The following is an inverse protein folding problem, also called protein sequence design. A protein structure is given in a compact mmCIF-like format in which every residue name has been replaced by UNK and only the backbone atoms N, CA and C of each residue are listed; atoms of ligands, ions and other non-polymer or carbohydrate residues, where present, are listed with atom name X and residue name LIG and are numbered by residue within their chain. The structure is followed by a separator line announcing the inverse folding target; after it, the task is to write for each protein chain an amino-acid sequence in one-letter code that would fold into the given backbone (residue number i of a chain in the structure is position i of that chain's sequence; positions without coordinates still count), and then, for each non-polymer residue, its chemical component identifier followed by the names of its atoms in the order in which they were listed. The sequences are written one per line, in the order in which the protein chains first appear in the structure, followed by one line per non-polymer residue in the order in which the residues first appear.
data_IF_321354776327
#
_entry.id   IF_321354776327
#
_cell.length_a   1.000
_cell.length_b   1.000
_cell.length_c   1.000
_cell.angle_alpha   90.00
_cell.angle_beta   90.00
_cell.angle_gamma   90.00
#
_symmetry.space_group_name_H-M   'P 1'
#
loop_
_entity.id
_entity.type
_entity.pdbx_description
1 polymer ?
#
# COMPACT_ATOMS: atom_id res chain seq x y z
N UNK A 1 43.85 -0.54 -11.21
CA UNK A 1 42.52 -0.67 -10.96
C UNK A 1 41.57 -0.80 -12.33
N UNK A 2 41.67 -0.98 -13.41
CA UNK A 2 40.92 -0.97 -14.58
C UNK A 2 38.82 -1.24 -14.62
N UNK A 3 38.90 -2.20 -13.93
CA UNK A 3 37.62 -3.01 -13.66
C UNK A 3 36.21 -1.66 -13.39
N UNK A 4 36.47 -0.86 -12.91
CA UNK A 4 35.28 0.42 -12.55
C UNK A 4 34.98 1.04 -13.81
N UNK A 5 35.63 0.74 -14.77
CA UNK A 5 34.85 2.37 -15.79
C UNK A 5 34.58 1.41 -16.95
N UNK A 6 33.78 0.10 -16.71
CA UNK A 6 32.96 -0.51 -17.58
C UNK A 6 31.75 -0.20 -17.00
N UNK A 7 30.84 0.49 -18.28
CA UNK A 7 29.61 0.45 -17.45
C UNK A 7 28.57 -0.42 -17.42
N UNK A 8 28.82 -1.74 -17.85
CA UNK A 8 28.57 -2.83 -17.31
C UNK A 8 28.36 -3.16 -15.68
N UNK A 9 29.65 -2.83 -15.38
CA UNK A 9 30.14 -2.74 -14.09
C UNK A 9 29.16 -2.20 -13.02
N UNK A 10 28.96 -1.05 -13.30
CA UNK A 10 28.25 -0.10 -12.70
C UNK A 10 26.35 -0.54 -12.66
N UNK A 11 26.22 -1.01 -13.67
CA UNK A 11 25.01 -1.61 -13.72
C UNK A 11 25.12 -2.78 -12.82
N UNK A 12 25.73 -3.56 -12.88
CA UNK A 12 25.72 -4.45 -12.17
C UNK A 12 25.54 -4.57 -10.33
N UNK A 13 26.79 -3.50 -10.17
CA UNK A 13 27.01 -2.55 -8.50
C UNK A 13 25.62 -2.34 -8.53
N UNK A 14 24.87 -1.62 -8.62
CA UNK A 14 23.05 -1.16 -8.88
C UNK A 14 22.44 -2.37 -8.79
N UNK A 15 22.35 -3.42 -9.19
CA UNK A 15 21.70 -4.39 -9.15
C UNK A 15 21.92 -5.20 -8.38
N UNK A 16 23.08 -5.00 -7.52
CA UNK A 16 23.44 -6.35 -6.38
C UNK A 16 23.04 -5.53 -4.91
N UNK A 17 22.33 -4.43 -5.46
CA UNK A 17 21.61 -3.56 -4.56
C UNK A 17 20.24 -4.24 -3.90
N UNK A 18 20.04 -4.33 -2.37
CA UNK A 18 18.78 -5.01 -2.49
C UNK A 18 17.37 -3.90 -2.39
N UNK A 19 17.68 -2.61 -2.54
CA UNK A 19 16.76 -1.42 -2.53
C UNK A 19 16.67 -1.04 -4.39
N UNK A 20 15.10 -0.77 -4.05
CA UNK A 20 14.71 -0.41 -5.38
C UNK A 20 15.49 1.12 -5.67
N UNK A 21 16.35 0.85 -6.88
CA UNK A 21 16.95 1.94 -8.36
C UNK A 21 15.75 2.00 -9.25
N UNK A 22 15.61 3.54 -9.58
CA UNK A 22 15.22 3.62 -11.02
C UNK A 22 15.97 5.35 -11.55
N UNK A 23 16.55 5.34 -12.56
CA UNK A 23 16.96 6.54 -13.19
C UNK A 23 15.64 7.30 -13.55
N UNK A 24 15.89 8.13 -13.85
CA UNK A 24 14.36 9.34 -14.78
C UNK A 24 15.55 10.61 -15.13
N UNK A 25 15.14 10.60 -16.53
CA UNK A 25 15.48 11.66 -17.78
C UNK A 25 15.02 13.00 -17.02
N UNK A 26 15.50 14.14 -17.71
CA UNK A 26 14.58 15.27 -17.47
C UNK A 26 13.08 15.52 -17.99
N UNK A 27 12.95 14.14 -18.52
CA UNK A 27 11.10 14.02 -18.92
C UNK A 27 10.98 13.43 -18.31
N UNK A 28 11.14 12.72 -16.86
CA UNK A 28 10.89 12.12 -16.22
C UNK A 28 10.48 10.49 -16.61
N UNK A 29 11.08 9.87 -17.98
CA UNK A 29 10.96 8.66 -18.05
C UNK A 29 12.12 7.94 -17.38
N UNK A 30 11.50 6.94 -17.24
CA UNK A 30 12.24 5.56 -16.70
C UNK A 30 13.63 5.25 -17.61
N UNK A 31 14.91 5.43 -17.48
CA UNK A 31 15.97 4.88 -18.32
C UNK A 31 16.46 3.86 -17.74
N UNK A 32 16.61 3.82 -16.73
CA UNK A 32 17.33 2.41 -15.99
C UNK A 32 16.29 2.01 -14.49
N UNK A 33 16.16 0.50 -14.50
CA UNK A 33 15.53 -0.48 -13.55
C UNK A 33 16.09 -1.16 -12.32
N UNK A 34 16.71 -1.37 -11.36
CA UNK A 34 17.35 -2.27 -10.61
C UNK A 34 16.36 -3.38 -10.64
N UNK A 35 16.98 -4.76 -10.40
CA UNK A 35 16.26 -5.95 -10.21
C UNK A 35 15.48 -5.72 -8.49
N UNK A 36 15.99 -4.73 -8.00
CA UNK A 36 15.87 -4.62 -6.62
C UNK A 36 14.07 -4.11 -6.98
N UNK A 37 14.59 -2.85 -7.50
CA UNK A 37 13.18 -2.46 -8.21
C UNK A 37 11.95 -2.98 -8.50
N UNK A 38 12.29 -4.16 -9.44
CA UNK A 38 11.57 -5.40 -9.77
C UNK A 38 11.09 -6.35 -8.83
N UNK A 39 12.05 -6.61 -7.56
CA UNK A 39 11.13 -7.08 -6.58
C UNK A 39 10.38 -6.10 -5.81
N UNK A 40 10.46 -5.32 -5.43
CA UNK A 40 9.98 -3.87 -4.65
C UNK A 40 8.50 -3.64 -5.74
N UNK A 41 8.41 -3.92 -6.65
CA UNK A 41 6.88 -3.00 -6.96
C UNK A 41 6.38 -4.47 -8.04
N UNK A 42 7.54 -5.43 -8.37
CA UNK A 42 6.21 -6.93 -9.55
C UNK A 42 6.66 -5.53 -10.51
N UNK A 43 6.68 -4.61 -10.93
CA UNK A 43 6.99 -4.10 -12.49
C UNK A 43 8.26 -4.78 -12.82
N UNK A 44 8.44 -5.54 -14.02
CA UNK A 44 10.02 -5.99 -14.74
C UNK A 44 10.52 -4.59 -15.32
N UNK A 45 11.60 -4.47 -15.74
CA UNK A 45 12.44 -3.34 -16.62
C UNK A 45 11.57 -3.80 -18.04
N UNK A 46 10.60 -4.47 -18.40
CA UNK A 46 10.22 -4.41 -20.15
C UNK A 46 9.49 -3.54 -19.69
N UNK A 47 8.36 -4.08 -18.51
CA UNK A 47 7.04 -3.16 -18.63
C UNK A 47 7.45 -1.65 -18.29
N UNK A 48 8.44 -1.16 -17.47
CA UNK A 48 8.95 0.07 -17.18
C UNK A 48 9.23 1.32 -18.24
N UNK A 49 10.55 0.54 -18.61
CA UNK A 49 11.73 1.49 -19.27
C UNK A 49 10.71 1.78 -20.53
N UNK A 50 10.92 3.86 -20.37
CA UNK A 50 10.79 4.56 -21.88
C UNK A 50 9.54 5.47 -21.16
N UNK A 51 8.72 4.57 -19.96
CA UNK A 51 7.45 4.91 -19.63
C UNK A 51 7.99 5.95 -18.75
N UNK A 52 6.75 7.38 -18.06
CA UNK A 52 6.93 8.22 -17.26
C UNK A 52 6.53 6.94 -16.22
N UNK A 53 7.46 7.77 -15.00
CA UNK A 53 7.13 7.59 -13.78
C UNK A 53 5.63 7.72 -13.02
N UNK A 54 5.11 8.88 -13.87
CA UNK A 54 3.55 9.16 -13.51
C UNK A 54 2.38 8.15 -14.12
N UNK A 55 2.59 7.66 -14.75
CA UNK A 55 1.80 5.79 -15.86
C UNK A 55 1.53 5.20 -14.62
N UNK A 56 1.33 5.65 -13.59
CA UNK A 56 0.89 4.51 -12.25
C UNK A 56 1.77 3.28 -11.76
N UNK A 57 3.74 3.27 -12.13
CA UNK A 57 4.23 3.09 -12.07
C UNK A 57 4.72 3.14 -10.85
N UNK A 58 5.42 4.58 -10.64
CA UNK A 58 5.49 5.13 -9.17
C UNK A 58 4.90 6.36 -8.44
N UNK A 59 3.43 5.88 -8.84
CA UNK A 59 2.41 7.08 -8.57
C UNK A 59 2.62 7.27 -6.93
N UNK A 60 3.52 8.28 -6.33
CA UNK A 60 3.64 8.33 -5.15
C UNK A 60 2.59 9.09 -4.72
N UNK A 61 2.30 8.75 -3.44
CA UNK A 61 0.90 9.09 -2.38
C UNK A 61 1.17 9.74 -1.23
N UNK A 62 0.51 10.56 -0.71
CA UNK A 62 1.51 10.96 0.76
C UNK A 62 0.40 10.10 1.86
N UNK A 63 0.43 10.75 3.02
CA UNK A 63 -1.00 10.36 3.27
C UNK A 63 -1.72 11.24 3.50
N UNK A 64 -1.95 12.14 2.87
CA UNK A 64 -3.50 13.21 2.57
C UNK A 64 -3.75 13.17 1.12
N UNK A 65 -2.63 12.71 0.25
CA UNK A 65 -3.13 12.74 -1.37
C UNK A 65 -2.15 11.93 -1.78
N UNK A 66 -3.33 11.02 -2.88
CA UNK A 66 -2.68 10.30 -3.82
C UNK A 66 -2.18 11.58 -5.53
N UNK A 67 -1.90 12.50 -5.03
CA UNK A 67 -2.06 13.42 -5.54
C UNK A 67 -0.14 13.89 -5.59
N UNK A 68 0.20 13.56 -5.31
CA UNK A 68 1.77 13.91 -4.44
C UNK A 68 2.91 14.28 -5.88
N UNK A 69 2.33 13.45 -7.10
CA UNK A 69 2.94 13.78 -8.13
C UNK A 69 2.29 15.15 -8.83
N UNK A 70 1.92 15.46 -8.42
CA UNK A 70 0.75 16.57 -8.76
C UNK A 70 1.65 17.86 -8.23
N UNK A 71 1.30 18.28 -6.99
CA UNK A 71 1.45 19.17 -6.47
C UNK A 71 3.17 19.25 -5.62
N UNK A 72 3.27 17.82 -4.89
CA UNK A 72 4.51 17.56 -4.15
C UNK A 72 5.29 16.77 -4.98
N UNK A 73 5.81 16.38 -5.59
CA UNK A 73 6.43 15.42 -6.18
C UNK A 73 7.66 15.53 -6.17
N UNK A 74 8.61 14.36 -4.94
CA UNK A 74 9.95 14.38 -4.56
C UNK A 74 10.86 14.87 -6.00
N UNK A 75 10.54 13.88 -6.81
CA UNK A 75 11.44 14.05 -8.19
C UNK A 75 11.23 15.24 -8.78
N UNK A 76 9.88 16.10 -9.17
CA UNK A 76 10.05 17.21 -9.59
C UNK A 76 10.66 18.12 -8.81
N UNK A 77 10.29 18.29 -7.62
CA UNK A 77 11.29 19.35 -6.34
C UNK A 77 12.84 18.96 -6.48
N UNK A 78 12.91 17.77 -6.96
CA UNK A 78 14.83 17.29 -6.45
C UNK A 78 15.04 17.93 -8.03
N UNK A 79 14.52 18.02 -9.14
CA UNK A 79 14.83 18.36 -10.29
C UNK A 79 14.93 19.87 -10.23
N UNK A 80 13.89 20.69 -9.64
CA UNK A 80 13.65 22.13 -9.65
C UNK A 80 15.17 22.45 -8.95
N UNK A 81 15.01 22.33 -7.26
CA UNK A 81 16.33 22.70 -6.45
C UNK A 81 17.54 22.21 -6.93
N UNK A 82 17.84 21.16 -7.51
CA UNK A 82 18.91 20.18 -8.06
C UNK A 82 19.64 20.17 -6.52
N UNK A 83 18.29 19.59 -5.82
CA UNK A 83 19.15 18.74 -4.18
C UNK A 83 18.12 17.39 -3.85
N UNK A 84 18.72 16.72 -3.22
CA UNK A 84 18.14 15.92 -2.85
C UNK A 84 17.32 16.02 -2.05
N UNK A 85 15.99 15.09 -2.70
CA UNK A 85 14.82 15.19 -2.18
C UNK A 85 14.44 13.84 -1.06
N UNK A 86 14.32 13.46 0.34
CA UNK A 86 13.64 12.45 0.98
C UNK A 86 12.12 12.61 1.00
N UNK A 87 11.96 11.54 1.04
CA UNK A 87 10.07 11.45 0.85
C UNK A 87 9.91 9.85 2.21
N UNK A 88 8.63 9.93 2.71
CA UNK A 88 7.45 8.58 2.72
C UNK A 88 6.74 8.54 2.21
N UNK A 89 6.34 7.98 1.17
CA UNK A 89 5.42 7.59 -0.37
C UNK A 89 5.12 6.61 -0.08
N UNK A 90 3.63 6.49 -0.76
CA UNK A 90 2.78 4.79 -1.04
C UNK A 90 3.13 4.60 -2.46
N UNK A 91 3.74 3.85 -3.04
CA UNK A 91 3.95 3.22 -4.52
C UNK A 91 2.82 2.24 -4.72
N UNK A 92 2.51 2.16 -6.29
CA UNK A 92 1.50 1.44 -6.47
C UNK A 92 2.21 -0.11 -7.06
N UNK A 93 1.73 -0.87 -6.49
CA UNK A 93 2.38 -2.68 -7.10
C UNK A 93 1.87 -2.95 -8.09
N UNK A 94 2.61 -3.93 -8.91
CA UNK A 94 1.49 -4.40 -10.52
C UNK A 94 0.71 -5.56 -9.31
N UNK A 95 0.92 -5.92 -8.52
CA UNK A 95 -0.54 -6.85 -8.03
C UNK A 95 -2.03 -5.96 -7.63
N UNK A 96 -1.37 -4.82 -7.59
CA UNK A 96 -2.56 -3.70 -7.44
C UNK A 96 -3.00 -3.29 -5.93
N UNK A 97 -1.87 -3.49 -5.11
CA UNK A 97 -1.58 -3.26 -3.69
C UNK A 97 -0.42 -1.87 -3.65
N UNK A 98 -0.80 -1.06 -2.62
CA UNK A 98 0.06 -0.08 -1.74
C UNK A 98 0.43 -0.49 -1.19
N UNK A 99 2.18 -0.16 -1.24
CA UNK A 99 3.14 -0.14 -0.33
C UNK A 99 4.11 0.88 -0.09
N UNK A 100 4.00 1.27 1.23
CA UNK A 100 4.74 2.37 1.80
C UNK A 100 6.59 2.16 1.61
N UNK A 101 7.28 3.14 0.95
CA UNK A 101 8.61 3.23 1.03
C UNK A 101 8.63 4.46 1.23
N UNK A 102 10.13 4.39 1.68
CA UNK A 102 10.97 5.46 2.10
C UNK A 102 12.18 5.76 1.05
N UNK A 103 11.89 6.82 0.18
CA UNK A 103 11.94 7.04 -1.09
C UNK A 103 13.26 8.21 -1.14
N UNK A 104 14.04 8.72 -1.77
CA UNK A 104 14.76 9.84 -2.33
C UNK A 104 14.71 9.96 -3.23
N UNK A 105 14.95 10.91 -3.91
CA UNK A 105 15.36 11.63 -5.26
C UNK A 105 16.43 12.18 -5.32
N UNK A 106 17.37 11.97 -6.13
CA UNK A 106 18.93 12.56 -5.97
C UNK A 106 19.05 13.11 -7.47
N UNK A 107 19.42 14.29 -7.92
CA UNK A 107 20.03 15.04 -9.08
C UNK A 107 21.17 14.14 -9.53
N UNK A 108 20.97 14.13 -10.60
CA UNK A 108 22.15 13.25 -11.40
C UNK A 108 22.62 13.95 -12.04
N UNK A 109 24.35 14.57 -12.17
CA UNK A 109 24.75 15.74 -12.78
C UNK A 109 26.05 15.05 -13.90
N UNK A 110 26.13 15.74 -14.93
CA UNK A 110 27.16 15.16 -15.55
C UNK A 110 28.84 15.90 -14.94
N UNK A 111 29.90 15.69 -15.89
CA UNK A 111 31.52 16.30 -15.60
C UNK A 111 31.15 17.66 -15.65
N UNK A 112 30.44 18.69 -15.61
CA UNK A 112 30.08 19.81 -16.01
C UNK A 112 29.12 20.71 -14.91
N UNK A 113 28.33 19.84 -14.22
CA UNK A 113 27.78 19.85 -12.52
C UNK A 113 26.24 20.02 -13.09
N UNK A 114 25.84 20.16 -14.91
CA UNK A 114 24.50 20.10 -14.55
C UNK A 114 23.51 18.90 -14.44
N UNK A 115 22.64 19.28 -14.09
CA UNK A 115 21.27 18.33 -13.80
C UNK A 115 21.10 17.59 -15.26
N UNK A 116 21.51 16.39 -15.28
CA UNK A 116 20.66 15.34 -16.50
C UNK A 116 19.58 14.59 -16.72
N UNK A 117 19.32 14.11 -15.31
CA UNK A 117 18.17 13.25 -14.80
C UNK A 117 18.19 12.98 -13.52
N UNK A 118 17.54 11.98 -12.66
CA UNK A 118 17.60 11.94 -11.41
C UNK A 118 17.49 10.61 -11.14
N UNK A 119 17.83 9.84 -10.11
CA UNK A 119 18.14 8.88 -9.23
C UNK A 119 17.38 8.89 -8.15
N UNK A 120 16.27 7.82 -8.66
CA UNK A 120 15.66 7.30 -7.21
C UNK A 120 16.05 6.52 -6.53
N UNK A 121 16.17 5.90 -5.26
CA UNK A 121 16.01 4.89 -4.50
C UNK A 121 14.95 4.97 -3.60
N UNK A 122 14.20 3.59 -3.54
CA UNK A 122 13.55 3.11 -2.68
C UNK A 122 13.84 2.10 -2.21
N UNK A 123 13.04 2.07 -0.53
CA UNK A 123 13.16 0.75 0.00
C UNK A 123 11.67 0.77 1.28
N UNK A 124 11.35 -0.16 1.49
CA UNK A 124 10.30 -0.82 1.91
C UNK A 124 10.62 -2.19 2.76
N UNK A 125 9.24 -2.37 3.60
CA UNK A 125 9.62 -3.36 3.93
C UNK A 125 8.79 -4.55 3.32
N UNK A 126 9.01 -4.56 2.40
CA UNK A 126 8.98 -5.63 1.39
C UNK A 126 9.64 -6.71 1.45
N UNK A 127 9.44 -7.51 2.71
CA UNK A 127 9.83 -8.80 2.87
C UNK A 127 8.88 -9.80 2.06
N UNK A 128 9.75 -9.67 0.47
CA UNK A 128 9.54 -11.40 0.39
C UNK A 128 10.39 -12.10 1.11
N UNK A 129 9.66 -12.60 2.44
CA UNK A 129 10.71 -13.52 3.15
C UNK A 129 9.92 -14.44 2.73
N UNK A 130 10.38 -15.22 2.44
CA UNK A 130 10.08 -16.86 2.73
C UNK A 130 9.15 -16.66 3.99
N UNK A 131 7.83 -17.36 3.69
CA UNK A 131 6.96 -17.46 5.10
C UNK A 131 8.23 -17.25 6.27
N UNK A 132 8.19 -16.34 7.36
CA UNK A 132 8.53 -16.17 8.26
C UNK A 132 8.69 -17.30 9.45
N UNK A 133 9.36 -17.32 9.85
CA UNK A 133 9.46 -18.93 10.74
C UNK A 133 8.32 -18.75 11.55
N UNK A 134 8.01 -17.44 12.34
CA UNK A 134 6.60 -17.09 12.88
C UNK A 134 5.56 -17.10 12.10
N UNK A 135 5.18 -17.16 11.00
CA UNK A 135 4.13 -16.85 10.25
C UNK A 135 3.87 -18.50 9.71
N UNK A 136 4.78 -19.12 9.48
CA UNK A 136 4.91 -20.80 9.49
C UNK A 136 4.01 -21.48 10.73
N UNK A 137 4.90 -21.10 11.97
CA UNK A 137 4.32 -21.30 13.27
C UNK A 137 2.82 -21.15 12.98
N UNK A 138 2.40 -20.01 13.15
CA UNK A 138 1.04 -19.50 13.37
C UNK A 138 0.29 -19.49 11.98
N UNK A 139 0.58 -20.43 10.65
CA UNK A 139 -0.01 -21.00 10.55
C UNK A 139 -0.39 -22.15 10.21
N UNK A 140 0.59 -23.06 10.93
CA UNK A 140 0.79 -24.53 11.62
C UNK A 140 -0.19 -24.58 12.68
N UNK A 141 -0.40 -23.54 13.66
CA UNK A 141 -1.65 -23.64 14.75
C UNK A 141 -2.58 -22.54 14.35
N UNK A 142 -3.11 -22.75 13.14
CA UNK A 142 -4.65 -21.92 12.65
C UNK A 142 -4.70 -20.53 13.54
N UNK A 143 -3.58 -20.24 13.14
CA UNK A 143 -3.65 -19.02 13.93
C UNK A 143 -4.34 -17.79 12.53
N UNK A 144 -3.63 -17.86 11.55
CA UNK A 144 -3.98 -17.24 10.35
C UNK A 144 -5.47 -17.40 9.30
N UNK A 145 -5.66 -16.50 8.67
CA UNK A 145 -6.63 -16.50 7.53
C UNK A 145 -6.17 -16.95 6.35
N UNK A 146 -6.76 -18.41 5.92
CA UNK A 146 -6.64 -18.85 4.44
C UNK A 146 -6.45 -18.50 3.40
N UNK A 147 -7.17 -17.13 3.51
CA UNK A 147 -7.31 -16.23 2.06
C UNK A 147 -6.21 -15.04 2.19
N UNK A 148 -6.70 -14.29 3.71
CA UNK A 148 -5.70 -13.22 3.47
C UNK A 148 -4.37 -13.50 3.75
N UNK A 149 -3.70 -14.54 4.47
CA UNK A 149 -2.88 -14.53 5.56
C UNK A 149 -2.28 -13.52 6.77
N UNK A 150 -3.52 -13.12 6.78
CA UNK A 150 -3.29 -12.08 8.11
C UNK A 150 -3.95 -12.81 9.26
N UNK A 151 -3.57 -12.68 10.62
CA UNK A 151 -4.17 -13.27 11.74
C UNK A 151 -5.87 -13.23 11.50
N UNK A 152 -6.53 -14.13 11.97
CA UNK A 152 -7.56 -14.60 12.03
C UNK A 152 -8.56 -13.90 13.14
N UNK A 153 -9.82 -14.13 13.36
CA UNK A 153 -10.74 -13.32 14.06
C UNK A 153 -10.03 -13.96 15.71
N UNK A 154 -10.15 -15.36 15.89
CA UNK A 154 -9.88 -15.65 17.30
C UNK A 154 -7.99 -15.12 17.67
N UNK A 155 -7.45 -14.79 16.56
CA UNK A 155 -6.01 -14.12 17.51
C UNK A 155 -6.52 -12.46 17.72
N UNK A 156 -6.97 -12.20 16.67
CA UNK A 156 -7.63 -10.61 16.71
C UNK A 156 -8.08 -10.69 18.10
N UNK A 157 -9.45 -11.17 18.41
CA UNK A 157 -9.47 -11.03 19.52
C UNK A 157 -8.85 -11.40 20.96
N UNK A 158 -8.10 -12.13 20.74
CA UNK A 158 -6.41 -12.36 21.67
C UNK A 158 -5.99 -10.81 21.94
N UNK A 159 -5.68 -10.47 20.99
CA UNK A 159 -4.99 -9.31 21.49
C UNK A 159 -5.85 -8.05 21.56
N UNK A 160 -7.17 -7.95 21.14
CA UNK A 160 -7.93 -6.90 21.81
C UNK A 160 -7.90 -6.95 23.36
N UNK A 161 -8.09 -8.31 23.68
CA UNK A 161 -8.15 -8.60 25.22
C UNK A 161 -6.43 -7.95 26.19
N UNK A 162 -5.77 -8.66 25.18
CA UNK A 162 -4.22 -8.30 25.82
C UNK A 162 -4.08 -6.57 25.87
N UNK A 163 -4.40 -5.83 24.57
CA UNK A 163 -4.30 -4.49 24.58
C UNK A 163 -5.09 -3.79 25.75
N UNK A 164 -6.49 -4.20 25.92
CA UNK A 164 -7.84 -3.15 27.28
C UNK A 164 -7.01 -4.39 28.02
N UNK A 165 -6.14 -5.42 28.57
CA UNK A 165 -6.00 -4.97 29.70
C UNK A 165 -4.55 -4.59 30.38
N UNK A 166 -3.62 -4.08 29.12
CA UNK A 166 -2.35 -3.33 29.55
C UNK A 166 -3.10 -1.94 29.40
N UNK A 167 -4.09 -1.28 28.94
CA UNK A 167 -5.18 0.05 29.07
C UNK A 167 -5.87 0.35 30.44
N UNK A 168 -6.00 -0.86 30.80
CA UNK A 168 -6.76 -0.94 32.49
C UNK A 168 -5.63 -0.89 33.53
N UNK A 169 -4.29 -1.30 32.98
CA UNK A 169 -3.58 -1.63 34.38
C UNK A 169 -2.25 -0.26 33.68
N UNK A 170 -2.24 0.04 32.84
CA UNK A 170 -1.13 1.17 32.19
C UNK A 170 -1.48 2.05 31.55
N UNK A 171 -3.05 2.52 31.46
CA UNK A 171 -3.65 3.25 30.66
C UNK A 171 -2.93 3.83 29.26
N UNK A 172 -2.02 3.34 28.82
CA UNK A 172 -1.43 3.03 27.36
C UNK A 172 -2.56 3.08 26.61
N UNK A 173 -3.41 4.79 25.86
CA UNK A 173 -4.01 4.78 24.85
C UNK A 173 -4.22 3.59 23.90
N UNK A 174 -5.40 2.90 22.93
CA UNK A 174 -5.19 2.47 21.81
C UNK A 174 -6.49 3.06 21.14
N UNK A 175 -6.40 2.25 19.62
CA UNK A 175 -7.56 2.69 18.81
C UNK A 175 -7.87 1.50 18.15
N UNK A 176 -9.15 1.17 18.10
CA UNK A 176 -9.62 0.08 16.73
C UNK A 176 -10.61 0.45 15.68
N UNK A 177 -10.31 -0.05 14.50
CA UNK A 177 -10.79 0.11 13.31
C UNK A 177 -11.39 -1.06 12.80
N UNK A 178 -12.27 -0.96 12.26
CA UNK A 178 -12.69 -1.82 11.81
C UNK A 178 -13.35 -1.27 9.92
N UNK A 179 -12.55 -2.31 8.88
CA UNK A 179 -12.93 -2.05 7.49
C UNK A 179 -14.14 -3.46 6.40
N UNK A 180 -15.21 -2.74 6.59
CA UNK A 180 -15.72 -3.07 5.77
C UNK A 180 -15.83 -3.41 4.21
N UNK A 181 -15.94 -3.93 3.77
CA UNK A 181 -16.14 -4.29 2.52
C UNK A 181 -17.78 -4.63 1.92
N UNK A 182 -18.73 -3.77 2.62
CA UNK A 182 -20.05 -4.36 2.02
C UNK A 182 -20.35 -5.32 0.96
N UNK A 183 -20.10 -4.42 -0.34
CA UNK A 183 -20.28 -4.96 -1.27
C UNK A 183 -20.05 -6.43 -1.84
N UNK A 184 -18.56 -6.79 -1.09
CA UNK A 184 -18.21 -8.29 -1.28
C UNK A 184 -18.97 -9.67 -2.03
N UNK A 185 -20.23 -9.59 -1.38
CA UNK A 185 -20.98 -10.18 -1.69
C UNK A 185 -21.70 -10.40 -2.98
N UNK A 186 -21.95 -8.95 -3.45
CA UNK A 186 -22.07 -8.89 -4.75
C UNK A 186 -21.45 -8.97 -5.58
N UNK A 187 -19.80 -8.46 -5.44
CA UNK A 187 -19.05 -8.73 -5.90
C UNK A 187 -18.11 -10.52 -7.00
N UNK A 188 -18.46 -11.24 -5.70
CA UNK A 188 -18.40 -12.60 -5.65
C UNK A 188 -19.36 -13.18 -6.58
N UNK A 189 -20.23 -12.60 -6.21
CA UNK A 189 -21.03 -13.24 -7.23
C UNK A 189 -21.61 -13.01 -8.87
N UNK A 190 -21.12 -11.89 -9.27
CA UNK A 190 -20.71 -11.21 -10.44
C UNK A 190 -19.49 -11.45 -10.82
N UNK A 191 -18.41 -12.13 -9.98
CA UNK A 191 -16.68 -11.76 -10.49
C UNK A 191 -16.19 -13.48 -10.16
N UNK A 192 -16.88 -14.05 -9.09
CA UNK A 192 -16.61 -15.59 -9.17
C UNK A 192 -15.53 -15.33 -7.76
N UNK A 193 -15.53 -17.01 -7.36
CA UNK A 193 -14.61 -16.75 -6.01
C UNK A 193 -13.31 -16.37 -6.26
N UNK A 194 -12.57 -17.05 -7.40
CA UNK A 194 -11.28 -16.72 -7.72
C UNK A 194 -10.95 -15.10 -7.45
N UNK A 195 -11.69 -14.24 -8.34
CA UNK A 195 -11.53 -12.85 -8.42
C UNK A 195 -11.41 -11.77 -6.98
N UNK A 196 -12.75 -12.61 -6.34
CA UNK A 196 -13.14 -12.52 -4.61
C UNK A 196 -12.09 -12.50 -4.05
N UNK A 197 -11.37 -13.68 -3.68
CA UNK A 197 -9.98 -14.05 -2.75
C UNK A 197 -9.10 -13.26 -3.24
N UNK A 198 -8.59 -13.22 -5.01
CA UNK A 198 -7.51 -12.06 -5.27
C UNK A 198 -8.03 -10.59 -4.69
N UNK A 199 -8.95 -9.93 -4.82
CA UNK A 199 -9.28 -8.85 -4.50
C UNK A 199 -9.13 -8.82 -2.60
N UNK A 200 -9.65 -9.83 -1.55
CA UNK A 200 -9.32 -9.81 -0.50
C UNK A 200 -7.89 -9.71 -0.21
N UNK A 201 -7.16 -10.58 -0.96
CA UNK A 201 -5.68 -10.36 -0.79
C UNK A 201 -4.96 -8.80 -0.71
N UNK A 202 -5.43 -8.45 -1.91
CA UNK A 202 -5.22 -6.90 -2.29
C UNK A 202 -5.60 -5.97 -1.11
N UNK A 203 -6.76 -6.20 -0.80
CA UNK A 203 -7.32 -5.10 0.24
C UNK A 203 -6.66 -5.60 1.92
N UNK A 204 -6.19 -6.53 2.12
CA UNK A 204 -5.11 -7.17 3.20
C UNK A 204 -4.18 -6.80 3.34
N UNK A 205 -2.89 -6.73 2.22
CA UNK A 205 -1.87 -6.69 1.63
C UNK A 205 -1.91 -4.90 1.94
N UNK A 206 -2.81 -3.90 1.38
CA UNK A 206 -3.30 -2.81 1.41
C UNK A 206 -3.45 -2.26 2.90
N UNK A 207 -4.28 -3.26 3.68
CA UNK A 207 -4.23 -2.14 5.27
C UNK A 207 -2.97 -2.81 5.90
N UNK A 208 -2.01 -4.15 5.56
CA UNK A 208 -0.70 -4.42 6.30
C UNK A 208 0.14 -2.89 6.05
N UNK A 209 0.44 -2.77 4.77
CA UNK A 209 1.25 -1.47 4.23
C UNK A 209 0.85 -0.25 4.55
N UNK A 210 -0.42 0.00 5.54
CA UNK A 210 -0.64 1.27 5.26
C UNK A 210 -0.84 1.52 6.80
N UNK A 211 -0.47 0.71 7.88
CA UNK A 211 -0.12 0.82 9.20
C UNK A 211 1.25 0.68 9.80
N UNK A 212 1.88 1.05 10.78
CA UNK A 212 3.19 0.20 11.37
C UNK A 212 3.06 -0.68 12.04
N UNK A 213 4.08 -1.42 11.77
CA UNK A 213 4.78 -2.96 11.84
C UNK A 213 4.42 -2.96 13.50
N UNK A 214 4.08 -2.13 14.58
CA UNK A 214 3.31 -2.35 15.73
C UNK A 214 1.96 -2.52 15.87
N UNK A 215 1.42 -1.91 14.95
CA UNK A 215 0.07 -2.03 14.93
C UNK A 215 -0.11 -3.52 14.13
N UNK A 216 -1.30 -3.95 14.87
CA UNK A 216 -2.03 -5.73 14.22
C UNK A 216 -2.68 -5.18 13.39
N UNK A 217 -2.81 -6.20 12.30
CA UNK A 217 -3.97 -5.93 11.35
C UNK A 217 -4.56 -7.38 11.21
N UNK A 218 -5.79 -7.24 11.16
CA UNK A 218 -6.07 -9.77 11.20
C UNK A 218 -7.76 -9.31 10.11
N UNK A 219 -8.09 -10.35 10.20
CA UNK A 219 -9.42 -10.52 9.11
C UNK A 219 -10.25 -10.76 10.41
N UNK A 220 -11.82 -10.28 10.47
CA UNK A 220 -12.78 -10.19 11.41
C UNK A 220 -13.83 -11.13 11.31
N UNK A 221 -13.88 -10.57 9.58
CA UNK A 221 -15.40 -11.32 9.08
C UNK A 221 -15.08 -11.87 7.85
N UNK A 222 -15.68 -12.30 6.98
CA UNK A 222 -15.44 -12.71 5.42
C UNK A 222 -15.23 -10.97 4.36
N UNK A 223 -16.05 -10.34 5.15
CA UNK A 223 -16.21 -8.89 4.41
C UNK A 223 -15.54 -7.60 5.64
N UNK A 224 -14.71 -7.96 6.46
CA UNK A 224 -14.32 -7.06 7.56
C UNK A 224 -13.09 -7.39 8.14
N UNK A 225 -12.10 -6.81 7.90
CA UNK A 225 -10.85 -6.70 9.20
C UNK A 225 -10.71 -5.19 10.08
N UNK A 226 -10.03 -6.15 10.80
CA UNK A 226 -10.03 -5.28 12.37
C UNK A 226 -8.31 -4.84 11.98
N UNK A 227 -8.02 -3.60 12.72
CA UNK A 227 -6.88 -2.62 13.13
C UNK A 227 -6.80 -2.43 14.14
N UNK A 228 -6.02 -2.64 14.99
CA UNK A 228 -5.38 -2.30 16.23
C UNK A 228 -4.30 -1.76 16.20
N UNK A 229 -4.33 -0.04 17.17
CA UNK A 229 -3.42 0.21 16.85
C UNK A 229 -2.75 1.09 18.09
N UNK A 230 -1.72 0.60 18.45
CA UNK A 230 -0.82 1.15 19.81
C UNK A 230 -0.59 2.42 20.23
N UNK A 231 -0.94 3.33 21.29
CA UNK A 231 -0.91 3.98 21.65
C UNK A 231 -1.54 5.65 20.77
N UNK A 232 -2.34 5.27 20.15
CA UNK A 232 -3.41 5.89 19.64
C UNK A 232 -4.41 6.47 20.39
N UNK A 233 -4.44 8.03 20.17
CA UNK A 233 -5.71 8.91 20.57
C UNK A 233 -6.45 9.30 19.45
N UNK A 234 -7.87 9.78 19.86
CA UNK A 234 -8.82 9.98 18.78
C UNK A 234 -7.73 10.70 17.63
N UNK A 235 -7.65 12.13 17.66
CA UNK A 235 -6.78 12.56 16.54
C UNK A 235 -5.77 11.77 15.91
N UNK A 236 -5.08 11.02 15.97
CA UNK A 236 -4.27 9.70 15.53
C UNK A 236 -5.04 9.07 14.73
N UNK A 237 -5.98 7.97 15.37
CA UNK A 237 -6.95 7.48 15.08
C UNK A 237 -7.85 8.04 14.03
N UNK A 238 -8.15 9.24 13.57
CA UNK A 238 -8.98 10.11 12.65
C UNK A 238 -7.71 10.04 11.44
N UNK A 239 -6.80 10.59 11.61
CA UNK A 239 -5.53 10.68 10.29
C UNK A 239 -5.23 9.21 9.87
N UNK A 240 -5.37 8.00 10.75
CA UNK A 240 -4.93 6.82 10.01
C UNK A 240 -6.39 6.43 9.28
N UNK A 241 -7.60 6.60 10.11
CA UNK A 241 -8.72 5.96 9.11
C UNK A 241 -8.28 6.71 8.02
N UNK A 242 -8.73 8.06 7.48
CA UNK A 242 -9.02 8.32 6.29
C UNK A 242 -7.69 8.19 5.73
N UNK A 243 -6.17 8.13 5.72
CA UNK A 243 -5.32 7.24 5.59
C UNK A 243 -5.66 5.99 5.05
N UNK A 244 -6.34 4.62 5.73
CA UNK A 244 -7.06 3.85 5.20
C UNK A 244 -7.88 3.47 4.20
N UNK A 245 -8.90 4.57 4.32
CA UNK A 245 -10.54 4.63 3.35
C UNK A 245 -9.25 5.17 1.96
N UNK A 246 -7.91 5.99 2.02
CA UNK A 246 -7.85 6.36 0.57
C UNK A 246 -7.16 4.87 -0.02
N UNK A 247 -6.16 4.69 0.97
CA UNK A 247 -5.04 3.52 0.41
C UNK A 247 -6.18 2.15 -0.05
N UNK A 248 -7.38 2.21 0.59
CA UNK A 248 -8.32 1.00 -0.05
C UNK A 248 -9.24 1.51 -1.29
N UNK A 249 -9.91 2.35 -1.58
CA UNK A 249 -10.33 3.41 -2.74
C UNK A 249 -9.55 3.17 -3.82
N UNK A 250 -8.37 3.10 -3.54
CA UNK A 250 -6.97 2.96 -5.04
C UNK A 250 -6.85 1.22 -5.02
N UNK A 251 -7.03 0.41 -4.43
CA UNK A 251 -6.70 -1.38 -4.17
C UNK A 251 -7.56 -1.50 -5.14
N UNK A 252 -7.00 -2.11 -6.69
CA UNK A 252 -7.74 -3.03 -7.40
C UNK A 252 -6.86 -4.16 -8.12
N UNK A 253 -8.08 -4.87 -8.73
CA UNK A 253 -7.02 -6.32 -9.19
C UNK A 253 -7.61 -6.23 -10.86
N UNK A 254 -5.98 -6.66 -11.49
CA UNK A 254 -6.65 -6.67 -12.90
C UNK A 254 -6.60 -7.87 -13.10
N UNK A 255 -8.73 -7.97 -13.79
CA UNK A 255 -9.42 -9.24 -14.17
C UNK A 255 -9.88 -9.45 -15.14
N UNK A 256 -9.31 -10.26 -16.41
CA UNK A 256 -9.91 -10.57 -17.61
C UNK A 256 -9.98 -9.22 -18.64
N UNK A 257 -8.70 -7.89 -18.39
CA UNK A 257 -8.73 -7.40 -18.94
C UNK A 257 -9.33 -5.60 -18.21
N UNK A 258 -10.10 -5.95 -17.20
CA UNK A 258 -11.09 -5.14 -16.41
C UNK A 258 -10.26 -5.07 -14.95
N UNK A 259 -10.23 -3.44 -14.58
CA UNK A 259 -9.88 -3.50 -13.57
C UNK A 259 -11.30 -3.39 -12.30
N UNK A 260 -11.16 -3.85 -11.33
CA UNK A 260 -12.17 -4.47 -10.66
C UNK A 260 -11.57 -3.92 -9.00
N UNK A 261 -12.69 -3.15 -8.05
CA UNK A 261 -12.61 -2.85 -6.87
C UNK A 261 -13.51 -2.96 -6.20
N UNK A 262 -14.01 -2.67 -4.94
CA UNK A 262 -14.70 -2.56 -4.14
C UNK A 262 -14.84 -1.03 -3.02
N UNK A 263 -15.77 -0.27 -2.63
CA UNK A 263 -16.62 -0.16 -1.82
C UNK A 263 -15.78 -0.54 -0.80
N UNK A 264 -15.23 0.48 0.39
CA UNK A 264 -15.23 -0.05 1.93
C UNK A 264 -15.87 0.91 2.80
N UNK A 265 -16.28 0.77 3.67
CA UNK A 265 -16.09 1.92 4.91
C UNK A 265 -15.95 1.37 6.37
N UNK A 266 -15.62 2.43 7.04
CA UNK A 266 -14.86 2.00 8.35
C UNK A 266 -15.48 2.87 9.64
N UNK A 267 -15.76 1.83 10.42
CA UNK A 267 -15.74 2.43 12.15
C UNK A 267 -14.81 2.37 12.42
N UNK A 268 -14.89 3.31 13.97
CA UNK A 268 -13.60 3.46 14.37
C UNK A 268 -14.02 3.97 15.81
N UNK A 269 -12.89 3.84 16.62
CA UNK A 269 -12.82 4.28 18.38
C UNK A 269 -11.85 3.72 18.84
N UNK A 270 -11.20 4.92 20.13
CA UNK A 270 -10.48 4.72 21.49
C UNK A 270 -11.00 3.97 22.50
N UNK A 271 -10.26 2.93 23.02
CA UNK A 271 -10.43 2.76 24.27
C UNK A 271 -11.20 3.50 25.41
N UNK A 272 -11.77 3.32 26.21
CA UNK A 272 -11.85 4.28 27.16
C UNK A 272 -12.51 3.58 28.40
N UNK A 273 -12.29 4.31 29.44
CA UNK A 273 -12.09 3.49 31.30
C UNK A 273 -13.60 2.83 31.26
N UNK A 274 -13.72 1.54 31.48
CA UNK A 274 -14.84 0.55 32.10
C UNK A 274 -15.11 -0.12 30.44
N UNK A 275 -14.17 -0.22 29.63
CA UNK A 275 -14.77 -0.87 28.21
C UNK A 275 -14.86 -2.53 28.56
N UNK A 276 -15.50 -3.07 27.89
CA UNK A 276 -15.35 -4.67 27.59
C UNK A 276 -14.98 -4.93 25.94
N UNK A 277 -14.33 -5.84 25.34
CA UNK A 277 -13.54 -6.19 24.56
C UNK A 277 -15.55 -5.91 23.61
N UNK A 278 -16.95 -6.82 24.01
CA UNK A 278 -17.42 -6.44 23.24
C UNK A 278 -17.83 -4.88 22.74
N UNK A 279 -17.94 -3.93 24.05
CA UNK A 279 -18.26 -2.62 23.97
C UNK A 279 -17.62 -1.94 23.12
N UNK A 280 -16.43 -2.31 22.83
CA UNK A 280 -15.57 -1.65 22.03
C UNK A 280 -16.06 -2.18 20.50
N UNK A 281 -16.33 -3.34 20.32
CA UNK A 281 -16.41 -3.90 18.92
C UNK A 281 -17.79 -3.17 18.34
N UNK A 282 -18.57 -3.52 19.35
CA UNK A 282 -20.46 -2.36 19.23
C UNK A 282 -20.49 -0.98 19.07
N UNK A 283 -19.45 -0.11 19.11
CA UNK A 283 -19.32 1.26 18.90
C UNK A 283 -18.50 1.49 17.68
N UNK A 284 -17.36 0.24 17.40
CA UNK A 284 -17.01 0.36 16.39
C UNK A 284 -17.73 0.12 15.25
N UNK A 285 -18.76 -1.09 15.17
CA UNK A 285 -19.89 -1.39 14.12
C UNK A 285 -20.92 -0.04 13.91
N UNK A 286 -21.61 0.65 15.07
CA UNK A 286 -22.10 1.76 14.57
C UNK A 286 -21.58 2.75 13.92
N UNK A 287 -20.47 3.13 14.21
CA UNK A 287 -19.63 3.49 13.14
C UNK A 287 -19.63 3.50 11.86
N UNK A 288 -19.70 2.04 11.50
CA UNK A 288 -19.57 1.64 9.99
C UNK A 288 -21.02 2.24 9.43
N UNK A 289 -22.20 2.24 10.01
CA UNK A 289 -23.68 2.85 9.75
C UNK A 289 -23.52 4.42 9.82
N UNK A 290 -22.76 5.36 10.56
CA UNK A 290 -22.51 6.71 10.04
C UNK A 290 -21.84 7.18 9.68
N UNK A 291 -20.53 6.47 8.83
CA UNK A 291 -19.96 6.95 7.42
C UNK A 291 -19.33 6.06 6.66
N UNK A 292 -20.42 6.00 5.56
CA UNK A 292 -20.14 5.86 4.51
C UNK A 292 -19.59 6.80 2.98
N UNK A 293 -18.31 6.68 3.54
CA UNK A 293 -17.69 7.85 2.47
C UNK A 293 -17.63 6.37 1.47
N UNK A 294 -18.50 6.70 0.63
CA UNK A 294 -18.56 6.35 -1.00
C UNK A 294 -17.36 6.95 -2.00
N UNK A 295 -16.60 6.14 -1.60
CA UNK A 295 -15.45 6.85 -2.84
C UNK A 295 -15.56 5.80 -4.29
N UNK A 296 -16.60 6.69 -5.12
CA UNK A 296 -16.67 5.68 -6.47
C UNK A 296 -15.30 5.24 -7.00
N UNK A 297 -15.07 4.06 -6.82
CA UNK A 297 -13.49 4.12 -8.30
C UNK A 297 -14.59 4.28 -9.73
N UNK A 298 -13.98 5.39 -9.88
CA UNK A 298 -14.47 5.74 -11.86
C UNK A 298 -14.01 4.68 -12.54
N UNK A 299 -14.82 3.63 -13.05
CA UNK A 299 -14.82 3.10 -14.35
C UNK A 299 -14.50 3.54 -15.57
N UNK A 300 -13.11 3.58 -15.52
CA UNK A 300 -12.60 4.73 -16.77
C UNK A 300 -13.30 3.67 -17.76
N UNK A 301 -14.39 3.93 -18.66
CA UNK A 301 -14.90 3.71 -19.74
C UNK A 301 -13.97 3.35 -21.16
N UNK A 302 -13.54 2.15 -21.40
CA UNK A 302 -12.90 2.30 -22.78
C UNK A 302 -13.82 2.61 -23.92
N UNK A 303 -13.55 3.90 -24.43
CA UNK A 303 -14.03 4.44 -25.20
C UNK A 303 -13.34 3.79 -26.53
N UNK A 304 -15.04 2.95 -27.17
CA UNK A 304 -14.98 1.87 -28.07
C UNK A 304 -14.50 2.99 -29.63
N UNK A 305 -12.87 2.75 -30.32
CA UNK A 305 -12.94 2.92 -31.27
C UNK A 305 -14.11 1.57 -32.20
N UNK A 306 -14.77 2.84 -32.47
CA UNK A 306 -15.91 2.45 -32.87
C UNK A 306 -15.53 3.16 -34.72
N UNK A 307 -14.74 2.14 -36.36
CA UNK A 307 -14.81 1.71 -37.31
C UNK A 307 -15.98 2.81 -38.30
N UNK A 308 -15.26 3.88 -38.73
CA UNK A 308 -15.97 3.98 -40.29
C UNK A 308 -14.98 4.05 -41.13
N UNK A 309 -15.35 2.78 -41.58
CA UNK A 309 -15.34 2.66 -43.21
C UNK A 309 -16.65 2.87 -43.68
N UNK A 310 -16.21 3.56 -44.92
CA UNK A 310 -18.17 3.48 -45.49
C UNK A 310 -17.53 4.51 -46.60
N UNK A 311 -17.52 4.73 -47.70
CA UNK A 311 -17.63 5.37 -49.17
C UNK A 311 -16.29 6.36 -49.60
#
# INVERSE_FOLDING_TARGET
MPAFRDPETYRDILNALQIGVSVLDLQKKIVFWSDGAEQITGYSRIDVLGHSCTDNILLHCNQVSCEMCIENCPTATALYHAKPVEAVSFIHHKSGHRAQVHAWAIPLRDKHGSVIGIIQTFEGDFAVAGPDPNERNLRERGRLDDITGLPNQPMMQSHLREMLGTFNELQIPFGVICVEAPELGQFRTRNGQVACRSLLQVLARTLRNTVWPTDFVGTWSEDRFLVLLSGCQEDALQAVSARILKMMASATIQWWGQELSVTVSIGRTVAIVGDTVESILQRVQRGLSGNQVTLQANAVAAGAANSRSGD
#
